data_IF_595276361533
#
_entry.id   IF_595276361533
#
_cell.length_a   1.000
_cell.length_b   1.000
_cell.length_c   1.000
_cell.angle_alpha   90.00
_cell.angle_beta   90.00
_cell.angle_gamma   90.00
#
_symmetry.space_group_name_H-M   'P 1'
#
loop_
_entity.id
_entity.type
_entity.pdbx_description
1 polymer ?
#
# COMPACT_ATOMS: atom_id res chain seq x y z
N UNK A 1 -12.28 -25.83 -19.83
CA UNK A 1 -12.60 -24.29 -19.59
C UNK A 1 -11.47 -23.82 -18.68
N UNK A 2 -10.37 -24.68 -18.46
CA UNK A 2 -8.81 -24.15 -17.22
C UNK A 2 -8.35 -23.25 -18.03
N UNK A 3 -8.01 -23.39 -19.59
CA UNK A 3 -6.63 -22.62 -20.48
C UNK A 3 -7.59 -21.06 -20.50
N UNK A 4 -8.78 -20.94 -21.09
CA UNK A 4 -9.41 -19.58 -21.44
C UNK A 4 -9.52 -18.96 -19.95
N UNK A 5 -9.55 -19.43 -18.69
CA UNK A 5 -9.85 -18.73 -17.57
C UNK A 5 -8.44 -18.56 -17.68
N UNK A 6 -7.05 -19.64 -16.84
CA UNK A 6 -6.31 -18.70 -17.29
C UNK A 6 -5.17 -17.87 -17.82
N UNK A 7 -5.55 -17.59 -19.08
CA UNK A 7 -5.66 -16.47 -19.65
C UNK A 7 -6.26 -15.62 -19.64
N UNK A 8 -7.44 -15.51 -19.51
CA UNK A 8 -8.03 -13.93 -18.88
C UNK A 8 -7.40 -13.44 -17.37
N UNK A 9 -7.21 -14.43 -16.49
CA UNK A 9 -6.87 -14.21 -15.39
C UNK A 9 -5.18 -13.27 -15.93
N UNK A 10 -4.66 -13.72 -16.55
CA UNK A 10 -3.31 -13.36 -16.97
C UNK A 10 -3.26 -12.34 -18.13
N UNK A 11 -3.94 -11.78 -18.90
CA UNK A 11 -5.01 -10.64 -19.20
C UNK A 11 -4.85 -9.71 -18.17
N UNK A 12 -5.79 -9.60 -17.24
CA UNK A 12 -6.44 -8.88 -16.19
C UNK A 12 -5.11 -8.52 -15.27
N UNK A 13 -4.53 -9.63 -14.98
CA UNK A 13 -2.90 -9.11 -14.17
C UNK A 13 -1.58 -8.00 -14.81
N UNK A 14 -1.72 -8.29 -16.47
CA UNK A 14 -0.92 -7.64 -17.10
C UNK A 14 -1.59 -6.23 -17.47
N UNK A 15 -3.01 -6.00 -17.11
CA UNK A 15 -3.63 -4.94 -17.54
C UNK A 15 -3.48 -3.89 -15.73
N UNK A 16 -3.60 -4.63 -15.05
CA UNK A 16 -3.51 -4.14 -13.46
C UNK A 16 -2.06 -3.12 -13.58
N UNK A 17 -1.05 -4.27 -13.93
CA UNK A 17 0.51 -3.72 -13.67
C UNK A 17 0.33 -2.60 -14.43
N UNK A 18 -0.11 -2.95 -15.91
CA UNK A 18 0.24 -1.25 -16.86
C UNK A 18 -0.32 -0.22 -16.24
N UNK A 19 -1.68 -0.20 -15.53
CA UNK A 19 -2.35 0.80 -15.40
C UNK A 19 -1.69 1.38 -14.00
N UNK A 20 -1.16 0.65 -13.32
CA UNK A 20 -0.10 0.78 -12.01
C UNK A 20 1.33 1.45 -12.32
N UNK A 21 1.75 1.43 -13.49
CA UNK A 21 2.44 2.38 -14.63
C UNK A 21 2.51 4.12 -14.67
N UNK A 22 1.00 3.89 -15.33
CA UNK A 22 0.50 5.36 -15.57
C UNK A 22 0.47 5.87 -14.28
N UNK A 23 -0.52 5.15 -13.10
CA UNK A 23 -0.22 5.90 -11.92
C UNK A 23 1.41 6.33 -10.64
N UNK A 24 2.63 5.75 -11.71
CA UNK A 24 3.69 6.19 -10.90
C UNK A 24 4.04 7.22 -10.74
N UNK A 25 3.79 8.45 -11.46
CA UNK A 25 4.38 9.97 -11.14
C UNK A 25 3.37 9.91 -9.81
N UNK A 26 2.18 9.23 -9.92
CA UNK A 26 1.05 10.36 -8.73
C UNK A 26 1.87 9.55 -7.20
N UNK A 27 2.42 8.26 -7.27
CA UNK A 27 2.83 7.55 -5.78
C UNK A 27 3.85 8.88 -5.74
N UNK A 28 4.97 8.66 -6.70
CA UNK A 28 6.26 9.27 -6.48
C UNK A 28 5.76 10.87 -5.93
N UNK A 29 4.94 11.83 -6.65
CA UNK A 29 4.66 12.86 -5.94
C UNK A 29 3.47 12.43 -5.15
N UNK A 30 2.99 11.98 -4.46
CA UNK A 30 2.53 12.02 -3.18
C UNK A 30 3.01 11.35 -1.97
N UNK A 31 4.41 10.49 -2.53
CA UNK A 31 5.63 10.33 -1.37
C UNK A 31 6.50 11.43 -1.36
N UNK A 32 6.80 12.28 -1.90
CA UNK A 32 7.41 13.65 -2.07
C UNK A 32 6.85 13.94 -1.11
N UNK A 33 5.28 14.61 -1.40
CA UNK A 33 4.64 15.48 -0.14
C UNK A 33 4.73 14.57 0.57
N UNK A 34 4.13 13.43 1.07
CA UNK A 34 4.28 13.35 2.10
C UNK A 34 5.23 13.15 3.12
N UNK A 35 7.05 13.25 2.28
CA UNK A 35 7.87 13.19 3.25
C UNK A 35 8.34 14.89 3.19
N UNK A 36 7.74 15.83 2.61
CA UNK A 36 7.86 17.35 2.61
C UNK A 36 6.92 17.89 4.09
N UNK A 37 5.61 17.15 3.87
CA UNK A 37 4.60 17.43 4.79
C UNK A 37 4.84 16.70 6.19
N UNK A 38 5.51 15.97 6.34
CA UNK A 38 5.88 15.55 7.57
C UNK A 38 7.44 15.50 7.85
N UNK A 39 7.94 16.53 7.45
CA UNK A 39 9.65 16.78 7.53
C UNK A 39 9.70 17.82 8.52
N UNK A 40 8.67 18.86 9.28
CA UNK A 40 8.94 19.26 10.16
C UNK A 40 8.76 18.30 11.79
N UNK A 41 7.70 16.93 11.37
CA UNK A 41 7.27 16.54 12.52
C UNK A 41 8.12 15.34 13.10
N UNK A 42 8.84 14.86 11.50
CA UNK A 42 9.67 13.81 11.71
C UNK A 42 11.17 14.28 11.54
N UNK A 43 11.84 15.13 11.01
CA UNK A 43 12.77 15.57 10.74
C UNK A 43 12.95 15.54 9.41
N UNK A 44 14.05 16.40 8.73
CA UNK A 44 14.24 16.64 7.48
C UNK A 44 15.25 15.18 7.31
N UNK A 45 16.33 14.36 8.10
CA UNK A 45 17.05 13.51 7.54
C UNK A 45 15.94 12.65 7.27
N UNK A 46 15.29 12.30 8.26
CA UNK A 46 14.40 11.03 8.20
C UNK A 46 13.37 10.90 6.59
N UNK A 47 12.84 12.46 6.23
CA UNK A 47 12.15 12.29 5.57
C UNK A 47 12.56 12.19 3.91
N UNK A 48 13.87 12.65 4.05
CA UNK A 48 15.25 12.27 2.71
C UNK A 48 15.67 10.92 2.74
N UNK A 49 15.78 10.37 3.85
CA UNK A 49 16.19 8.83 3.82
C UNK A 49 14.66 8.12 3.67
N UNK A 50 13.47 8.46 3.80
CA UNK A 50 12.73 7.62 3.43
C UNK A 50 12.10 7.63 2.75
N UNK A 51 12.33 8.83 1.38
CA UNK A 51 11.95 9.52 0.42
C UNK A 51 12.81 8.75 -0.91
N UNK A 52 14.63 8.43 -0.25
CA UNK A 52 14.95 7.85 -1.15
C UNK A 52 14.86 6.21 -0.96
N UNK A 53 14.86 5.81 0.50
CA UNK A 53 14.44 4.30 0.47
C UNK A 53 12.91 4.11 -0.41
N UNK A 54 11.97 5.10 -0.52
CA UNK A 54 10.71 4.65 -1.90
C UNK A 54 10.77 4.78 -2.69
N UNK A 55 12.24 5.73 -3.39
CA UNK A 55 12.69 5.72 -4.80
C UNK A 55 13.08 4.56 -5.10
N UNK A 56 14.02 3.90 -4.50
CA UNK A 56 14.35 2.28 -4.22
C UNK A 56 13.59 1.33 -4.50
N UNK A 57 12.46 1.72 -3.68
CA UNK A 57 11.76 0.67 -3.96
C UNK A 57 10.61 0.57 -5.34
N UNK A 58 10.54 1.71 -5.47
CA UNK A 58 10.07 2.15 -7.00
C UNK A 58 10.81 2.04 -7.89
N UNK A 59 12.00 1.86 -8.06
CA UNK A 59 12.74 1.59 -9.20
C UNK A 59 12.91 0.18 -9.06
N UNK A 60 12.89 -0.60 -8.37
CA UNK A 60 12.99 -2.27 -8.08
C UNK A 60 11.41 -2.63 -8.66
N UNK A 61 10.45 -2.02 -8.47
CA UNK A 61 9.19 -2.37 -8.84
C UNK A 61 8.92 -2.36 -10.44
N UNK A 62 9.85 -0.96 -11.16
CA UNK A 62 9.91 -0.93 -12.58
C UNK A 62 10.96 -2.15 -13.07
N UNK A 63 11.98 -2.73 -12.92
CA UNK A 63 12.77 -3.72 -12.90
C UNK A 63 11.87 -5.14 -13.26
N UNK A 64 11.22 -5.11 -11.47
CA UNK A 64 10.25 -6.46 -11.54
C UNK A 64 9.78 -6.71 -12.77
N UNK A 65 8.24 -5.36 -12.90
CA UNK A 65 7.56 -5.55 -13.75
C UNK A 65 8.53 -4.93 -15.57
N UNK A 66 9.26 -4.78 -15.78
CA UNK A 66 10.09 -4.11 -17.02
C UNK A 66 9.53 -5.11 -18.23
N UNK A 67 9.62 -6.48 -18.01
CA UNK A 67 9.12 -7.22 -18.99
C UNK A 67 7.33 -7.15 -20.00
N UNK A 68 6.61 -7.14 -18.69
CA UNK A 68 5.33 -6.50 -18.85
C UNK A 68 4.81 -5.14 -19.66
N UNK A 69 6.03 -4.12 -19.13
CA UNK A 69 5.95 -2.60 -19.13
C UNK A 69 6.09 -2.40 -21.05
N UNK A 70 7.42 -3.49 -21.38
CA UNK A 70 8.11 -3.29 -22.82
C UNK A 70 6.95 -4.59 -23.86
N UNK A 71 5.88 -4.28 -23.14
CA UNK A 71 4.93 -5.62 -24.20
C UNK A 71 5.50 -7.02 -24.06
N UNK A 72 6.85 -7.12 -23.94
CA UNK A 72 7.33 -8.47 -24.33
C UNK A 72 6.57 -9.75 -24.06
N UNK A 73 5.40 -9.59 -22.60
CA UNK A 73 5.34 -10.91 -22.20
C UNK A 73 3.53 -10.74 -21.49
N UNK A 74 2.72 -10.91 -21.44
CA UNK A 74 1.69 -10.68 -21.46
C UNK A 74 1.32 -12.11 -19.96
N UNK A 75 2.58 -13.20 -20.33
CA UNK A 75 2.12 -14.12 -18.95
C UNK A 75 3.79 -14.14 -18.28
N UNK A 76 3.60 -13.95 -16.92
CA UNK A 76 4.69 -14.37 -16.33
C UNK A 76 4.46 -15.81 -15.39
N UNK A 77 5.72 -16.31 -15.65
CA UNK A 77 5.73 -17.43 -14.89
C UNK A 77 5.29 -17.77 -13.32
N UNK A 78 5.26 -18.35 -12.98
CA UNK A 78 4.79 -18.92 -11.72
C UNK A 78 6.01 -17.63 -10.19
N UNK A 79 7.31 -18.34 -10.55
CA UNK A 79 8.16 -17.79 -9.65
C UNK A 79 8.04 -15.96 -9.88
N UNK A 80 7.92 -15.40 -10.81
CA UNK A 80 7.91 -14.37 -11.03
C UNK A 80 6.63 -13.72 -10.84
N UNK A 81 5.52 -14.35 -10.66
CA UNK A 81 4.09 -13.76 -10.49
C UNK A 81 4.67 -13.71 -8.63
N UNK A 82 5.16 -14.79 -8.23
CA UNK A 82 5.53 -14.47 -6.69
C UNK A 82 6.41 -13.37 -6.53
N UNK A 83 7.23 -13.06 -6.96
CA UNK A 83 8.36 -11.82 -7.36
C UNK A 83 7.01 -10.15 -7.25
N UNK A 84 7.09 -10.48 -7.93
CA UNK A 84 5.79 -9.33 -8.51
C UNK A 84 5.20 -9.30 -7.44
N UNK A 85 3.89 -10.31 -6.68
CA UNK A 85 3.37 -10.22 -5.55
C UNK A 85 4.31 -9.55 -3.97
N UNK A 86 5.64 -10.29 -3.66
CA UNK A 86 6.52 -9.83 -2.72
C UNK A 86 6.73 -8.08 -3.07
N UNK A 87 7.10 -8.02 -4.68
CA UNK A 87 7.28 -6.69 -4.81
C UNK A 87 5.93 -5.65 -4.53
N UNK A 88 4.76 -5.96 -4.70
CA UNK A 88 3.48 -5.20 -4.26
C UNK A 88 3.48 -4.87 -3.09
N UNK A 89 3.78 -5.69 -2.21
CA UNK A 89 3.41 -6.22 -0.97
C UNK A 89 4.96 -5.21 0.08
N UNK A 90 6.03 -5.54 -0.52
CA UNK A 90 7.06 -4.69 -0.04
C UNK A 90 6.74 -3.14 -0.34
N UNK A 91 6.06 -2.81 -1.39
CA UNK A 91 5.86 -1.55 -1.70
C UNK A 91 4.72 -0.82 -1.01
N UNK A 92 3.40 -1.37 -0.83
CA UNK A 92 2.43 -1.03 -0.22
C UNK A 92 3.00 -1.04 1.63
N UNK A 93 3.98 -1.99 1.89
CA UNK A 93 4.54 -1.75 3.27
C UNK A 93 5.17 -1.00 3.57
N UNK A 94 6.11 -0.29 2.67
CA UNK A 94 7.03 0.32 2.68
C UNK A 94 6.24 1.79 2.67
N UNK A 95 5.25 1.86 2.00
CA UNK A 95 4.32 3.21 2.01
C UNK A 95 3.74 3.55 3.26
N UNK A 96 3.04 2.43 4.21
CA UNK A 96 2.16 2.24 5.41
C UNK A 96 3.72 2.25 6.26
N UNK A 97 4.63 2.15 6.36
CA UNK A 97 5.76 2.44 7.33
C UNK A 97 5.64 3.76 7.63
N UNK A 98 5.36 5.06 7.17
CA UNK A 98 4.85 6.00 7.30
C UNK A 98 4.19 6.28 8.64
N UNK A 99 3.31 5.58 8.64
CA UNK A 99 2.01 5.47 9.59
C UNK A 99 2.95 5.06 11.13
N UNK A 100 3.73 4.29 11.23
CA UNK A 100 3.98 3.82 12.80
C UNK A 100 5.33 5.57 13.24
N UNK A 101 5.91 6.04 12.73
CA UNK A 101 6.47 7.52 13.43
C UNK A 101 5.24 8.25 13.61
N UNK A 102 4.59 8.36 13.02
CA UNK A 102 3.46 9.19 12.73
C UNK A 102 2.64 9.22 14.23
N UNK A 103 2.65 7.89 14.25
CA UNK A 103 1.60 6.93 15.63
C UNK A 103 2.55 7.78 17.13
N UNK A 104 4.03 7.16 16.56
CA UNK A 104 4.99 7.30 17.57
C UNK A 104 5.52 8.67 18.02
N UNK A 105 5.19 9.38 17.56
CA UNK A 105 6.02 11.24 17.32
C UNK A 105 4.61 12.27 17.33
N UNK A 106 3.72 12.06 16.64
CA UNK A 106 2.56 12.51 16.84
C UNK A 106 1.21 12.23 17.66
N UNK A 107 1.66 11.85 18.60
CA UNK A 107 0.37 11.49 19.52
C UNK A 107 -0.65 10.90 18.78
N UNK A 108 -1.98 11.60 20.02
CA UNK A 108 -3.36 11.36 19.06
C UNK A 108 -2.84 11.55 18.31
N UNK A 109 -3.21 12.85 17.63
CA UNK A 109 -3.35 13.46 16.14
C UNK A 109 -2.31 12.92 15.22
N UNK A 110 -1.20 12.33 15.43
CA UNK A 110 -0.76 11.69 14.37
C UNK A 110 -1.10 10.21 14.05
N UNK A 111 -2.03 9.65 15.27
CA UNK A 111 -2.59 8.72 14.92
C UNK A 111 -4.01 8.74 13.64
N UNK A 112 -4.36 10.06 14.19
CA UNK A 112 -5.37 10.17 13.22
C UNK A 112 -4.86 10.07 11.65
N UNK A 113 -3.66 11.03 11.77
CA UNK A 113 -2.84 11.44 10.49
C UNK A 113 -2.86 10.12 9.43
N UNK A 114 -1.99 9.05 10.47
CA UNK A 114 -1.70 7.32 10.08
C UNK A 114 -2.81 7.20 9.42
N UNK A 115 -4.08 6.98 9.95
CA UNK A 115 -5.16 6.28 9.22
C UNK A 115 -5.87 6.80 8.23
N UNK A 116 -6.05 8.45 8.39
CA UNK A 116 -5.91 8.96 6.74
C UNK A 116 -5.09 8.52 6.24
N UNK A 117 -3.64 8.34 5.77
CA UNK A 117 -2.66 8.01 5.07
C UNK A 117 -3.00 6.48 4.44
N UNK A 118 -3.14 5.49 5.56
CA UNK A 118 -3.32 4.49 5.50
C UNK A 118 -4.30 3.68 4.67
N UNK A 119 -5.74 4.43 5.02
CA UNK A 119 -6.97 4.10 4.06
C UNK A 119 -6.32 4.57 2.90
N UNK A 120 -6.07 6.10 2.59
CA UNK A 120 -5.98 6.67 1.63
C UNK A 120 -5.20 5.46 0.12
N UNK A 121 -4.20 4.90 1.17
CA UNK A 121 -3.36 3.81 0.68
C UNK A 121 -4.23 2.59 0.00
N UNK A 122 -4.97 2.45 0.62
CA UNK A 122 -6.16 1.31 0.74
C UNK A 122 -6.72 1.49 -0.29
N UNK A 123 -7.22 2.29 -0.37
CA UNK A 123 -8.05 2.81 -1.85
C UNK A 123 -7.61 3.04 -2.87
N UNK A 124 -6.37 3.56 -3.10
CA UNK A 124 -5.65 3.30 -4.17
C UNK A 124 -5.58 2.24 -4.56
N UNK A 125 -4.60 0.91 -3.80
CA UNK A 125 -4.54 -0.01 -3.82
C UNK A 125 -5.82 -0.68 -4.34
N UNK A 126 -7.23 -0.28 -4.28
CA UNK A 126 -8.61 -0.78 -4.05
C UNK A 126 -9.04 -0.72 -5.58
N UNK A 127 -8.75 0.72 -6.25
CA UNK A 127 -8.76 1.40 -7.81
C UNK A 127 -7.77 0.53 -8.97
N UNK A 128 -6.50 0.33 -8.12
CA UNK A 128 -5.13 0.29 -9.44
C UNK A 128 -5.36 -1.07 -9.39
N UNK A 129 -6.15 -1.83 -8.59
CA UNK A 129 -6.19 -3.43 -8.95
C UNK A 129 -7.42 -4.37 -10.07
N UNK A 130 -7.76 -3.66 -10.95
CA UNK A 130 -9.19 -4.07 -11.57
C UNK A 130 -9.30 -5.76 -12.19
N UNK A 131 -9.98 -6.52 -11.49
CA UNK A 131 -10.16 -7.55 -11.89
C UNK A 131 -9.11 -8.58 -11.35
N UNK A 132 -8.22 -8.21 -10.51
CA UNK A 132 -6.79 -9.67 -9.86
C UNK A 132 -7.25 -9.22 -8.43
N UNK A 133 -7.85 -10.30 -8.33
CA UNK A 133 -8.08 -10.85 -6.42
C UNK A 133 -6.76 -10.66 -5.94
N UNK A 134 -5.27 -11.21 -6.84
CA UNK A 134 -4.23 -11.60 -6.44
C UNK A 134 -3.35 -10.03 -5.94
N UNK A 135 -3.52 -9.58 -7.00
CA UNK A 135 -3.15 -8.45 -6.75
C UNK A 135 -3.59 -7.32 -5.86
N UNK A 136 -4.96 -7.27 -5.70
CA UNK A 136 -5.64 -6.36 -4.46
C UNK A 136 -5.41 -7.35 -3.14
N UNK A 137 -5.00 -8.30 -2.92
CA UNK A 137 -4.98 -8.95 -1.97
C UNK A 137 -3.15 -8.65 -1.44
N UNK A 138 -2.20 -8.56 -2.47
CA UNK A 138 -0.59 -8.40 -1.88
C UNK A 138 -0.82 -7.25 -1.76
N UNK A 139 -1.23 -5.93 -2.71
CA UNK A 139 -1.09 -4.32 -2.29
C UNK A 139 -2.16 -3.99 -1.09
N UNK A 140 -3.41 -4.68 -1.08
CA UNK A 140 -3.91 -4.23 0.33
C UNK A 140 -3.63 -4.69 1.84
N UNK A 141 -3.44 -6.01 1.70
CA UNK A 141 -2.92 -6.70 2.85
C UNK A 141 -1.82 -5.73 4.18
N UNK A 142 -0.73 -5.21 3.34
CA UNK A 142 -0.34 -4.46 4.01
C UNK A 142 -1.06 -3.29 4.76
N UNK A 143 -2.04 -2.61 4.06
CA UNK A 143 -2.39 -1.68 4.53
C UNK A 143 -3.84 -1.89 5.86
N UNK A 144 -4.24 -3.12 5.84
CA UNK A 144 -5.34 -3.55 6.37
C UNK A 144 -4.49 -3.86 7.38
N UNK A 145 -3.27 -4.62 7.55
CA UNK A 145 -2.25 -5.14 8.70
C UNK A 145 -2.10 -3.74 9.45
N UNK A 146 -1.60 -2.39 8.86
CA UNK A 146 -1.65 -1.32 9.76
C UNK A 146 -2.66 -0.75 10.22
N UNK A 147 -4.05 -0.55 9.69
CA UNK A 147 -5.05 -0.23 9.94
C UNK A 147 -6.00 -1.00 11.40
N UNK A 148 -5.64 -2.30 11.11
CA UNK A 148 -5.77 -3.26 12.91
C UNK A 148 -4.86 -2.89 13.24
N UNK A 149 -3.49 -3.09 13.34
CA UNK A 149 -2.38 -2.58 14.59
C UNK A 149 -3.41 -0.94 15.49
N UNK A 150 -3.96 0.06 14.08
CA UNK A 150 -4.43 1.31 15.46
C UNK A 150 -5.05 0.72 16.83
N UNK A 151 -5.88 0.17 16.71
CA UNK A 151 -6.42 0.07 18.20
C UNK A 151 -5.57 -0.53 19.32
N UNK A 152 -4.81 -1.53 18.99
CA UNK A 152 -3.54 -2.05 19.98
C UNK A 152 -3.03 -0.69 20.09
N UNK A 153 -2.45 0.30 19.16
CA UNK A 153 -1.62 1.08 19.62
C UNK A 153 -2.20 2.05 20.52
N UNK A 154 -4.08 2.37 20.16
CA UNK A 154 -4.29 3.04 20.99
C UNK A 154 -4.29 2.68 22.66
N UNK A 155 -4.74 1.20 22.68
CA UNK A 155 -4.82 0.48 23.80
C UNK A 155 -3.53 0.99 24.68
N UNK A 156 -2.62 0.79 23.86
CA UNK A 156 -0.77 0.51 24.37
C UNK A 156 -1.01 2.15 25.29
N UNK A 157 -1.20 3.19 24.62
CA UNK A 157 -1.07 4.54 24.80
C UNK A 157 -2.23 5.30 25.51
N UNK A 158 -3.16 4.01 26.68
CA UNK A 158 -3.89 4.43 27.86
C UNK A 158 -5.20 5.00 26.80
N UNK A 159 -5.16 4.73 25.97
CA UNK A 159 -6.49 5.79 25.48
C UNK A 159 -8.17 4.85 26.19
N UNK A 160 -8.95 5.45 26.31
CA UNK A 160 -10.41 4.98 26.50
C UNK A 160 -10.82 3.58 25.86
N UNK A 161 -11.25 2.71 26.53
CA UNK A 161 -12.17 1.72 25.72
C UNK A 161 -12.63 2.21 24.98
N UNK A 162 -13.91 2.71 25.11
CA UNK A 162 -14.98 3.88 24.29
C UNK A 162 -14.32 4.37 22.68
N UNK A 163 -12.77 4.83 22.81
CA UNK A 163 -12.48 4.96 21.89
C UNK A 163 -11.80 4.30 21.31
N UNK A 164 -11.24 3.39 21.78
CA UNK A 164 -10.37 2.14 21.05
C UNK A 164 -11.74 0.86 20.18
N UNK A 165 -12.71 0.83 21.09
CA UNK A 165 -13.56 -0.11 20.36
C UNK A 165 -14.20 0.58 19.36
N UNK A 166 -14.40 2.49 19.28
CA UNK A 166 -15.33 3.01 18.26
C UNK A 166 -14.11 3.03 16.89
N UNK A 167 -12.59 3.10 17.30
CA UNK A 167 -11.90 2.99 15.72
C UNK A 167 -11.39 1.31 15.38
N UNK A 168 -11.52 0.29 16.22
CA UNK A 168 -11.76 -1.10 15.77
C UNK A 168 -12.92 -1.35 14.84
N UNK A 169 -14.39 -1.07 15.33
CA UNK A 169 -15.45 -0.93 14.15
C UNK A 169 -15.35 -0.52 13.12
N UNK A 170 -15.09 0.88 13.18
CA UNK A 170 -14.54 1.74 11.94
C UNK A 170 -13.55 1.10 10.88
N UNK A 171 -12.52 0.93 11.65
CA UNK A 171 -11.79 -0.40 10.64
C UNK A 171 -11.90 -1.37 10.19
N UNK A 172 -13.20 -2.31 10.40
CA UNK A 172 -13.79 -3.37 10.14
C UNK A 172 -14.42 -3.24 8.98
N UNK A 173 -15.46 -2.14 9.43
CA UNK A 173 -16.18 -1.29 8.57
C UNK A 173 -15.75 -0.84 6.90
N UNK A 174 -14.34 -0.23 7.50
CA UNK A 174 -14.30 0.05 6.05
C UNK A 174 -13.14 -1.22 5.42
N UNK A 175 -12.81 -2.09 5.94
CA UNK A 175 -11.91 -3.20 5.94
C UNK A 175 -12.84 -4.25 4.66
N UNK A 176 -14.30 -4.18 5.39
CA UNK A 176 -15.43 -5.44 4.62
C UNK A 176 -15.82 -4.09 3.56
N UNK A 177 -15.87 -2.97 3.75
CA UNK A 177 -16.10 -1.68 2.43
C UNK A 177 -15.12 -2.23 0.85
N UNK A 178 -13.92 -1.94 1.52
CA UNK A 178 -12.88 -2.29 0.54
C UNK A 178 -12.85 -3.51 -0.07
N UNK A 179 -13.41 -4.56 0.12
CA UNK A 179 -13.12 -6.01 0.17
C UNK A 179 -14.82 -6.71 -0.55
N UNK A 180 -15.38 -5.27 -0.79
CA UNK A 180 -17.30 -5.42 -1.82
C UNK A 180 -16.74 -5.45 -3.16
#
# INVERSE_FOLDING_TARGET
MSEAYAADASARWAAAIRQRRRSLMQRLGMGAAAALVFSPLLGWTFGVVWLLGYVVVQLADLRVFAPIYSGQTNQMGRVRTVLGCVMLFANATFFGSLSIPLWLMGGPLGGVCAGLLISAGAIYSTINAPGSKLVLFCAAAPQFMYLASMPFFMAAMGADTTYVTAVAIAVGVFVMFCLQ
#
